data_IF_131159617269
#
_entry.id   IF_131159617269
#
_cell.length_a   1.000
_cell.length_b   1.000
_cell.length_c   1.000
_cell.angle_alpha   90.00
_cell.angle_beta   90.00
_cell.angle_gamma   90.00
#
_symmetry.space_group_name_H-M   'P 1'
#
loop_
_entity.id
_entity.type
_entity.pdbx_description
1 polymer ?
#
# COMPACT_ATOMS: atom_id res chain seq x y z
N UNK A 1 -12.63 10.15 -54.22
CA UNK A 1 -12.53 11.12 -52.63
C UNK A 1 -13.49 11.37 -52.51
N UNK A 2 -14.03 10.89 -50.83
CA UNK A 2 -13.15 10.55 -49.83
C UNK A 2 -13.44 9.08 -49.09
N UNK A 3 -12.86 8.12 -49.03
CA UNK A 3 -12.94 6.83 -47.71
C UNK A 3 -13.24 7.20 -46.02
N UNK A 4 -13.52 7.68 -45.61
CA UNK A 4 -14.26 7.74 -44.06
C UNK A 4 -14.01 6.66 -43.43
N UNK A 5 -12.29 6.49 -43.06
CA UNK A 5 -12.51 4.77 -42.24
C UNK A 5 -12.30 5.59 -40.53
N UNK A 6 -13.66 4.87 -40.50
CA UNK A 6 -14.09 5.28 -38.39
C UNK A 6 -13.02 4.32 -37.79
N UNK A 7 -11.67 4.97 -36.91
CA UNK A 7 -11.28 4.42 -36.22
C UNK A 7 -11.92 3.61 -34.80
N UNK A 8 -11.30 2.31 -34.50
CA UNK A 8 -11.69 1.59 -33.31
C UNK A 8 -11.09 2.55 -32.49
N UNK A 9 -11.81 3.30 -31.18
CA UNK A 9 -11.47 3.65 -30.45
C UNK A 9 -11.75 2.34 -29.16
N UNK A 10 -11.30 1.66 -28.84
CA UNK A 10 -11.74 0.85 -27.46
C UNK A 10 -10.20 1.24 -26.49
N UNK A 11 -11.04 2.01 -25.45
CA UNK A 11 -10.44 1.97 -24.34
C UNK A 11 -11.30 2.55 -23.19
N UNK A 12 -12.21 1.29 -23.12
CA UNK A 12 -12.11 1.41 -22.18
C UNK A 12 -11.31 0.84 -20.80
N UNK A 13 -10.44 1.98 -20.06
CA UNK A 13 -9.48 1.55 -19.16
C UNK A 13 -10.55 1.54 -17.85
N UNK A 14 -10.70 -0.09 -17.80
CA UNK A 14 -11.15 -0.51 -16.33
C UNK A 14 -10.07 0.24 -15.38
N UNK A 15 -10.30 0.84 -14.70
CA UNK A 15 -10.02 1.67 -13.24
C UNK A 15 -9.80 0.35 -12.58
N UNK A 16 -8.83 -0.47 -12.26
CA UNK A 16 -8.36 -1.41 -11.43
C UNK A 16 -9.38 -0.79 -9.99
N UNK A 17 -10.28 -1.31 -9.44
CA UNK A 17 -10.97 -0.68 -8.34
C UNK A 17 -9.12 -0.93 -7.13
N UNK A 18 -9.38 1.05 -6.80
CA UNK A 18 -7.79 0.71 -6.12
C UNK A 18 -8.13 0.22 -4.90
N UNK A 19 -8.00 -1.25 -4.70
CA UNK A 19 -8.47 -1.62 -3.24
C UNK A 19 -7.13 -1.24 -2.66
N UNK A 20 -7.07 -0.79 -1.25
CA UNK A 20 -6.18 -0.43 -0.42
C UNK A 20 -5.52 -1.08 -0.17
N UNK A 21 -4.08 -1.31 0.25
CA UNK A 21 -3.20 -2.29 0.34
C UNK A 21 -3.31 -3.04 1.55
N UNK A 22 -3.53 -4.51 1.89
CA UNK A 22 -4.54 -5.41 2.76
C UNK A 22 -3.47 -5.68 3.75
N UNK A 23 -3.53 -5.81 5.25
CA UNK A 23 -3.00 -6.45 6.22
C UNK A 23 -2.83 -8.19 5.86
N UNK A 24 -1.76 -8.54 5.93
CA UNK A 24 -1.44 -10.37 6.10
C UNK A 24 -0.90 -10.38 6.93
N UNK A 25 -1.18 -12.05 7.48
CA UNK A 25 -0.39 -12.12 8.84
C UNK A 25 1.01 -13.36 7.65
N UNK A 26 2.30 -13.77 8.76
CA UNK A 26 3.43 -13.42 8.55
C UNK A 26 3.09 -15.45 7.56
N UNK A 27 2.28 -16.46 7.87
CA UNK A 27 1.52 -17.68 7.46
C UNK A 27 1.72 -17.18 5.53
N UNK A 28 0.59 -16.15 5.08
CA UNK A 28 0.22 -16.00 4.15
C UNK A 28 1.36 -15.41 3.49
N UNK A 29 2.28 -14.45 4.27
CA UNK A 29 3.28 -13.43 3.18
C UNK A 29 4.68 -14.58 2.78
N UNK A 30 4.63 -16.03 3.32
CA UNK A 30 5.35 -17.11 2.77
C UNK A 30 4.97 -17.34 1.26
N UNK A 31 4.20 -17.16 0.92
CA UNK A 31 3.45 -17.41 -0.42
C UNK A 31 3.38 -16.16 -1.50
N UNK A 32 4.21 -15.32 -0.69
CA UNK A 32 3.95 -14.06 -1.76
C UNK A 32 5.24 -13.66 -1.68
N UNK A 33 5.53 -12.45 -2.60
CA UNK A 33 6.84 -11.81 -3.19
C UNK A 33 6.85 -10.57 -2.27
N UNK A 34 8.25 -10.55 -1.69
CA UNK A 34 8.44 -9.43 -1.08
C UNK A 34 8.86 -8.18 -2.14
N UNK A 35 8.27 -7.33 -1.85
CA UNK A 35 8.41 -6.04 -2.92
C UNK A 35 9.60 -4.53 -2.27
N UNK A 36 9.06 -4.81 -1.31
CA UNK A 36 9.92 -3.53 -0.45
C UNK A 36 9.97 -3.97 1.08
N UNK A 37 10.27 -2.66 1.89
CA UNK A 37 10.25 -2.44 3.30
C UNK A 37 9.79 -0.49 2.93
N UNK A 38 9.01 -0.03 3.95
CA UNK A 38 8.91 0.95 4.39
C UNK A 38 8.49 1.55 5.87
N UNK A 39 8.97 2.91 6.48
CA UNK A 39 8.88 3.18 7.18
C UNK A 39 8.08 4.84 7.45
N UNK A 40 7.40 4.78 8.36
CA UNK A 40 6.32 5.41 8.51
C UNK A 40 6.67 6.16 10.18
N UNK A 41 6.85 7.71 10.22
CA UNK A 41 6.76 8.16 11.23
C UNK A 41 5.79 8.79 11.41
N UNK A 42 5.17 8.65 13.18
CA UNK A 42 3.22 9.57 13.03
C UNK A 42 3.53 10.03 14.48
N UNK A 43 2.61 10.88 14.64
CA UNK A 43 2.29 10.87 16.24
C UNK A 43 1.09 10.18 16.74
N UNK A 44 1.32 9.73 17.85
CA UNK A 44 0.40 8.32 18.52
C UNK A 44 -0.79 9.51 19.17
N UNK A 45 -0.20 10.74 19.54
CA UNK A 45 -1.97 11.37 20.12
C UNK A 45 -2.82 11.76 19.36
N UNK A 46 -2.18 12.22 18.11
CA UNK A 46 -3.10 12.81 16.93
C UNK A 46 -3.53 11.65 15.85
N UNK A 47 -3.19 10.42 16.12
CA UNK A 47 -3.62 9.59 15.11
C UNK A 47 -3.99 8.26 15.64
N UNK A 48 -5.02 8.34 15.63
CA UNK A 48 -5.81 6.58 15.87
C UNK A 48 -5.32 5.36 15.28
N UNK A 49 -4.86 5.75 14.18
CA UNK A 49 -5.65 4.26 13.18
C UNK A 49 -3.90 4.16 12.45
N UNK A 50 -2.78 3.49 13.05
CA UNK A 50 -1.88 3.73 12.03
C UNK A 50 -2.01 2.53 11.10
N UNK A 51 -2.86 1.24 11.23
CA UNK A 51 -3.06 0.71 10.37
C UNK A 51 -3.43 1.40 9.03
N UNK A 52 -4.31 2.03 9.03
CA UNK A 52 -4.46 2.69 7.85
C UNK A 52 -3.78 3.55 7.27
N UNK A 53 -2.48 4.28 8.15
CA UNK A 53 -1.78 5.10 7.67
C UNK A 53 -0.44 4.15 6.73
N UNK A 54 -0.20 3.18 7.17
CA UNK A 54 0.54 1.82 6.67
C UNK A 54 -0.03 1.33 5.51
N UNK A 55 -1.44 1.02 5.52
CA UNK A 55 -2.46 0.62 4.15
C UNK A 55 -2.01 1.68 3.21
N UNK A 56 -2.24 2.81 2.88
CA UNK A 56 -2.58 3.98 2.49
C UNK A 56 -0.66 4.55 1.47
N UNK A 57 0.16 4.10 2.27
CA UNK A 57 1.58 4.34 1.96
C UNK A 57 1.96 2.99 1.56
N UNK A 58 1.76 1.74 1.38
CA UNK A 58 1.86 0.58 1.18
C UNK A 58 0.96 0.62 -0.25
N UNK A 59 -0.61 1.02 -0.28
CA UNK A 59 -0.72 1.16 -1.79
C UNK A 59 -0.16 2.32 -2.62
N UNK A 60 0.29 3.32 -2.40
CA UNK A 60 1.24 4.82 -2.77
C UNK A 60 2.71 3.96 -3.47
N UNK A 61 2.93 2.77 -2.85
CA UNK A 61 4.55 2.42 -3.54
C UNK A 61 3.98 0.85 -4.09
N UNK A 62 2.85 0.57 -4.62
CA UNK A 62 2.29 -0.30 -5.53
C UNK A 62 2.48 -1.53 -5.03
N UNK A 63 2.18 -1.59 -3.33
CA UNK A 63 1.95 -2.99 -2.89
C UNK A 63 0.85 -2.93 -2.47
N UNK A 64 -0.07 -4.55 -3.00
CA UNK A 64 -1.26 -5.18 -2.66
C UNK A 64 -1.60 -5.89 -0.88
N UNK A 65 -0.34 -5.78 -0.56
CA UNK A 65 -0.02 -6.12 0.79
C UNK A 65 1.00 -5.98 1.75
N UNK A 66 0.71 -5.85 3.12
CA UNK A 66 1.91 -5.52 4.02
C UNK A 66 1.69 -6.44 5.22
N UNK A 67 2.65 -6.60 5.83
CA UNK A 67 2.84 -7.01 6.86
C UNK A 67 3.83 -5.70 8.18
N UNK A 68 2.88 -4.98 9.62
CA UNK A 68 3.36 -4.61 10.49
C UNK A 68 4.62 -5.37 10.90
N UNK A 69 5.78 -5.10 10.71
CA UNK A 69 7.16 -5.98 11.74
C UNK A 69 7.43 -5.01 12.74
N UNK A 70 7.32 -3.43 13.26
CA UNK A 70 7.47 -3.31 14.32
C UNK A 70 6.69 -1.65 13.98
N UNK A 71 6.32 -1.55 15.53
CA UNK A 71 6.03 0.06 16.14
C UNK A 71 6.83 0.21 17.09
N UNK A 72 7.72 1.05 17.26
CA UNK A 72 8.37 1.63 18.25
C UNK A 72 8.12 3.01 18.45
N UNK A 73 8.43 3.59 19.82
CA UNK A 73 8.42 5.06 20.14
C UNK A 73 9.28 5.46 19.63
N UNK A 74 9.64 6.80 19.64
CA UNK A 74 10.50 7.86 18.97
C UNK A 74 11.02 8.79 19.75
N UNK A 75 11.59 8.32 20.90
CA UNK A 75 12.09 8.94 21.83
C UNK A 75 11.34 9.52 23.26
N UNK A 76 11.21 10.31 23.96
CA UNK A 76 10.42 10.74 25.07
C UNK A 76 8.53 11.13 24.65
N UNK A 77 9.18 11.51 23.32
CA UNK A 77 7.52 12.18 22.60
C UNK A 77 6.70 10.74 22.53
N UNK A 78 5.28 12.00 21.68
CA UNK A 78 4.14 11.09 21.56
C UNK A 78 4.34 10.30 20.24
N UNK A 79 5.35 10.52 19.26
CA UNK A 79 5.41 9.87 18.12
C UNK A 79 6.05 8.55 17.96
N UNK A 80 5.87 7.61 17.35
CA UNK A 80 5.98 6.48 16.80
C UNK A 80 6.58 5.82 15.35
N UNK A 81 7.26 5.19 15.33
CA UNK A 81 8.23 4.97 14.45
C UNK A 81 7.23 3.21 13.86
N UNK A 82 6.98 3.05 12.85
CA UNK A 82 5.96 2.11 12.19
C UNK A 82 6.59 1.50 11.17
N UNK A 83 7.45 0.08 11.37
CA UNK A 83 8.06 -0.62 9.95
C UNK A 83 6.85 -1.74 9.42
N UNK A 84 7.40 -1.64 8.12
CA UNK A 84 6.16 -2.82 7.45
C UNK A 84 6.84 -3.18 6.03
N UNK A 85 6.32 -4.44 6.40
CA UNK A 85 7.17 -5.10 4.69
C UNK A 85 6.06 -5.19 3.66
N UNK A 86 6.38 -5.34 2.36
CA UNK A 86 5.48 -4.80 1.31
C UNK A 86 5.57 -6.31 0.33
N UNK A 87 4.25 -6.66 0.31
CA UNK A 87 4.16 -7.63 -0.79
C UNK A 87 3.36 -7.69 -1.94
N UNK A 88 3.61 -8.41 -3.07
CA UNK A 88 2.51 -8.81 -4.01
C UNK A 88 2.58 -10.31 -4.51
N UNK A 89 1.42 -10.28 -5.23
CA UNK A 89 1.45 -12.50 -5.68
C UNK A 89 2.38 -12.15 -6.41
#
# INVERSE_FOLDING_TARGET
MNKLKIALVSLMFLSPFAMSATEINYVQSMEMKLVGNINIVMNAATTTDYVNAVSQKADEAGAKYFIITSVNSEGEGNDISINASLYNK
#
